data_IF_041409052896
#
_entry.id   IF_041409052896
#
_cell.length_a   1.000
_cell.length_b   1.000
_cell.length_c   1.000
_cell.angle_alpha   90.00
_cell.angle_beta   90.00
_cell.angle_gamma   90.00
#
_symmetry.space_group_name_H-M   'P 1'
#
loop_
_entity.id
_entity.type
_entity.pdbx_description
1 polymer ?
#
# COMPACT_ATOMS: atom_id res chain seq x y z
N UNK A 1 -22.04 -22.75 -3.44
CA UNK A 1 -21.25 -22.14 -3.65
C UNK A 1 -20.46 -21.94 -5.14
N UNK A 2 -20.74 -20.85 -5.93
CA UNK A 2 -20.43 -20.71 -7.16
C UNK A 2 -19.22 -20.21 -7.66
N UNK A 3 -18.25 -20.84 -8.17
CA UNK A 3 -16.53 -20.68 -8.32
C UNK A 3 -17.09 -19.20 -9.43
N UNK A 4 -15.84 -18.31 -8.73
CA UNK A 4 -16.50 -16.81 -9.70
C UNK A 4 -15.51 -17.54 -11.21
N UNK A 5 -16.36 -16.59 -11.39
CA UNK A 5 -15.41 -16.33 -13.61
C UNK A 5 -14.34 -16.64 -13.49
N UNK A 6 -13.38 -16.78 -12.42
CA UNK A 6 -11.84 -16.62 -12.07
C UNK A 6 -10.98 -17.68 -11.87
N UNK A 7 -12.41 -18.83 -11.47
CA UNK A 7 -11.83 -20.26 -10.67
C UNK A 7 -11.54 -21.47 -12.05
N UNK A 8 -10.86 -20.62 -13.00
CA UNK A 8 -9.90 -21.45 -14.35
C UNK A 8 -9.00 -21.72 -14.13
N UNK A 9 -8.06 -20.14 -13.76
CA UNK A 9 -6.34 -20.31 -13.70
C UNK A 9 -6.23 -21.14 -12.40
N UNK A 10 -5.18 -21.65 -12.93
CA UNK A 10 -4.28 -22.65 -11.68
C UNK A 10 -3.56 -21.97 -10.49
N UNK A 11 -3.31 -20.91 -10.60
CA UNK A 11 -3.04 -19.87 -9.67
C UNK A 11 -4.18 -20.04 -8.67
N UNK A 12 -5.08 -20.04 -8.77
CA UNK A 12 -6.81 -19.78 -8.16
C UNK A 12 -6.87 -20.53 -7.06
N UNK A 13 -6.65 -22.03 -7.34
CA UNK A 13 -6.46 -23.37 -6.29
C UNK A 13 -5.64 -23.22 -4.93
N UNK A 14 -4.69 -23.00 -5.98
CA UNK A 14 -3.15 -22.27 -4.97
C UNK A 14 -3.02 -21.48 -3.89
N UNK A 15 -3.94 -20.23 -4.46
CA UNK A 15 -3.92 -18.96 -3.64
C UNK A 15 -5.05 -19.48 -2.36
N UNK A 16 -6.29 -20.36 -2.62
CA UNK A 16 -7.45 -20.57 -1.97
C UNK A 16 -6.65 -21.84 -0.77
N UNK A 17 -5.90 -22.40 -1.15
CA UNK A 17 -5.31 -23.20 0.26
C UNK A 17 -4.16 -22.79 0.64
N UNK A 18 -3.82 -21.72 0.40
CA UNK A 18 -2.61 -20.57 1.19
C UNK A 18 -3.84 -19.95 1.49
N UNK A 19 -4.88 -19.53 1.50
CA UNK A 19 -5.97 -18.52 2.51
C UNK A 19 -6.35 -19.72 3.55
N UNK A 20 -6.67 -20.90 2.98
CA UNK A 20 -7.48 -22.16 3.87
C UNK A 20 -6.54 -22.30 5.07
N UNK A 21 -5.30 -22.24 5.20
CA UNK A 21 -4.43 -22.91 5.94
C UNK A 21 -3.79 -21.59 6.80
N UNK A 22 -4.84 -20.58 6.52
CA UNK A 22 -4.06 -19.46 7.52
C UNK A 22 -5.33 -19.04 8.18
N UNK A 23 -5.45 -19.48 9.07
CA UNK A 23 -6.81 -18.99 10.10
C UNK A 23 -6.76 -17.43 10.56
N UNK A 24 -8.20 -16.79 10.22
CA UNK A 24 -8.99 -16.01 10.42
C UNK A 24 -9.07 -15.27 8.85
N UNK A 25 -8.71 -15.72 7.47
CA UNK A 25 -8.59 -15.53 6.48
C UNK A 25 -10.19 -16.06 5.99
N UNK A 26 -10.60 -16.62 5.90
CA UNK A 26 -11.70 -17.65 5.96
C UNK A 26 -12.99 -16.50 5.40
N UNK A 27 -13.07 -15.19 6.10
CA UNK A 27 -14.20 -14.47 5.68
C UNK A 27 -13.57 -13.53 4.63
N UNK A 28 -12.66 -13.91 4.63
CA UNK A 28 -11.95 -12.29 3.34
C UNK A 28 -11.11 -13.56 2.13
N UNK A 29 -11.24 -14.28 1.76
CA UNK A 29 -10.73 -14.89 1.12
C UNK A 29 -11.31 -14.77 -0.24
N UNK A 30 -12.30 -14.89 -0.61
CA UNK A 30 -12.78 -14.63 -1.53
C UNK A 30 -12.71 -12.85 -2.22
N UNK A 31 -12.62 -12.40 -1.46
CA UNK A 31 -12.31 -10.73 -1.57
C UNK A 31 -10.43 -10.71 -1.95
N UNK A 32 -9.91 -11.29 -2.01
CA UNK A 32 -8.41 -11.65 -1.82
C UNK A 32 -8.40 -12.33 -3.27
N UNK A 33 -8.79 -13.23 -3.14
CA UNK A 33 -9.15 -14.34 -4.42
C UNK A 33 -9.24 -13.23 -6.17
N UNK A 34 -9.94 -12.82 -5.73
CA UNK A 34 -10.83 -11.39 -6.61
C UNK A 34 -9.82 -10.38 -6.96
N UNK A 35 -8.79 -9.98 -6.05
CA UNK A 35 -7.92 -8.82 -5.94
C UNK A 35 -6.66 -9.61 -7.11
N UNK A 36 -6.26 -10.88 -6.42
CA UNK A 36 -5.29 -11.83 -6.77
C UNK A 36 -5.58 -12.19 -8.72
N UNK A 37 -6.69 -11.80 -8.90
CA UNK A 37 -7.36 -11.94 -10.41
C UNK A 37 -7.61 -11.06 -10.55
N UNK A 38 -7.46 -9.82 -10.38
CA UNK A 38 -7.28 -8.58 -11.26
C UNK A 38 -6.20 -8.11 -11.80
N UNK A 39 -5.14 -9.01 -10.63
CA UNK A 39 -4.00 -8.02 -10.99
C UNK A 39 -3.25 -9.07 -12.12
N UNK A 40 -3.69 -10.47 -12.32
CA UNK A 40 -3.59 -11.51 -13.28
C UNK A 40 -4.03 -10.75 -14.77
N UNK A 41 -5.48 -10.56 -14.43
CA UNK A 41 -5.65 -10.13 -15.73
C UNK A 41 -5.32 -8.53 -16.17
N UNK A 42 -5.02 -8.00 -15.20
CA UNK A 42 -4.05 -7.29 -16.03
C UNK A 42 -2.54 -6.96 -16.35
N UNK A 43 -1.98 -8.22 -16.19
CA UNK A 43 -0.50 -8.46 -16.37
C UNK A 43 -0.40 -8.93 -17.92
N UNK A 44 -1.73 -9.63 -18.42
CA UNK A 44 -2.10 -9.75 -19.66
C UNK A 44 -2.13 -9.04 -20.69
N UNK A 45 -2.35 -7.36 -20.72
CA UNK A 45 -2.01 -6.56 -21.20
C UNK A 45 -0.87 -5.92 -21.16
N UNK A 46 -0.86 -5.14 -22.49
CA UNK A 46 0.76 -4.28 -22.82
C UNK A 46 1.14 -3.43 -21.28
N UNK A 47 0.59 -3.07 -20.23
CA UNK A 47 0.51 -2.49 -19.28
C UNK A 47 1.40 -2.47 -18.27
N UNK A 48 2.54 -1.42 -17.95
CA UNK A 48 3.03 -2.17 -17.01
C UNK A 48 2.49 -2.45 -15.23
N UNK A 49 2.46 -3.49 -14.68
CA UNK A 49 1.85 -4.18 -14.00
C UNK A 49 2.19 -3.37 -11.86
N UNK A 50 3.94 -2.90 -12.13
CA UNK A 50 4.59 -2.65 -10.81
C UNK A 50 3.33 -1.84 -9.87
N UNK A 51 3.06 -0.78 -10.83
CA UNK A 51 1.90 -0.10 -9.96
C UNK A 51 0.80 -1.10 -9.53
N UNK A 52 0.08 -1.55 -9.96
CA UNK A 52 -0.85 -2.44 -9.97
C UNK A 52 -0.39 -3.13 -8.59
N UNK A 53 0.64 -3.88 -8.80
CA UNK A 53 1.21 -4.62 -7.66
C UNK A 53 1.22 -4.33 -6.50
N UNK A 54 2.43 -2.66 -6.46
CA UNK A 54 2.39 -2.08 -5.47
C UNK A 54 0.87 -2.19 -4.19
N UNK A 55 -0.22 -1.79 -5.25
CA UNK A 55 -1.92 -1.49 -4.58
C UNK A 55 -1.95 -2.91 -3.55
N UNK A 56 -1.70 -4.04 -4.92
CA UNK A 56 -2.07 -5.22 -4.34
C UNK A 56 -1.33 -5.38 -2.99
N UNK A 57 0.09 -5.05 -2.90
CA UNK A 57 0.85 -5.36 -1.55
C UNK A 57 0.36 -4.67 -0.31
N UNK A 58 0.27 -3.27 -0.49
CA UNK A 58 -0.17 -2.55 0.59
C UNK A 58 -1.68 -3.02 0.96
N UNK A 59 -2.73 -3.39 0.05
CA UNK A 59 -3.72 -3.81 0.45
C UNK A 59 -4.04 -5.13 1.10
N UNK A 60 -3.15 -5.71 0.44
CA UNK A 60 -3.00 -7.67 1.22
C UNK A 60 -3.09 -7.39 2.61
N UNK A 61 -1.81 -6.42 3.30
CA UNK A 61 -1.09 -5.94 3.93
C UNK A 61 -1.99 -5.67 5.15
N UNK A 62 -2.70 -4.11 4.86
CA UNK A 62 -3.87 -4.29 5.81
C UNK A 62 -4.95 -5.42 5.87
N UNK A 63 -5.49 -6.13 5.24
CA UNK A 63 -6.26 -7.36 5.43
C UNK A 63 -6.21 -8.27 6.33
N UNK A 64 -4.34 -8.49 5.99
CA UNK A 64 -4.01 -10.00 6.30
C UNK A 64 -3.71 -9.64 8.34
N UNK A 65 -3.18 -8.44 8.42
CA UNK A 65 -2.76 -7.50 9.61
C UNK A 65 -4.23 -7.51 10.40
N UNK A 66 -5.34 -7.24 9.40
CA UNK A 66 -6.47 -7.12 10.12
C UNK A 66 -7.36 -8.56 10.51
N UNK A 67 -7.29 -9.70 9.52
CA UNK A 67 -8.03 -10.54 10.07
C UNK A 67 -7.03 -11.60 10.25
N UNK A 68 -5.88 -11.77 10.01
CA UNK A 68 -4.98 -12.75 10.35
C UNK A 68 -5.15 -13.15 11.91
N UNK A 69 -5.32 -14.43 12.64
CA UNK A 69 -5.22 -14.59 14.15
C UNK A 69 -3.56 -14.82 14.35
N UNK A 70 -2.82 -15.25 14.04
CA UNK A 70 -0.83 -14.78 13.90
C UNK A 70 -0.80 -13.96 12.68
N UNK A 71 -0.79 -12.29 13.43
CA UNK A 71 -0.22 -11.24 12.65
C UNK A 71 0.91 -11.24 12.49
N UNK A 72 2.13 -12.07 12.72
CA UNK A 72 3.21 -12.46 12.57
C UNK A 72 3.59 -12.65 11.34
N UNK A 73 2.96 -13.85 10.79
CA UNK A 73 2.79 -14.76 9.56
C UNK A 73 2.34 -13.72 8.23
N UNK A 74 1.71 -12.25 8.25
CA UNK A 74 1.32 -11.54 7.50
C UNK A 74 1.96 -11.14 6.17
N UNK A 75 3.32 -10.92 6.62
CA UNK A 75 4.53 -10.82 5.32
C UNK A 75 4.52 -11.89 4.84
N UNK A 76 4.72 -13.39 5.63
CA UNK A 76 4.93 -14.52 4.47
C UNK A 76 3.48 -14.85 3.81
N UNK A 77 2.06 -14.61 4.25
CA UNK A 77 1.11 -14.81 3.42
C UNK A 77 1.12 -14.33 2.21
N UNK A 78 1.78 -12.47 2.59
CA UNK A 78 1.63 -12.08 1.03
C UNK A 78 2.23 -12.33 0.33
N UNK A 79 3.72 -12.74 0.18
CA UNK A 79 4.77 -13.38 -0.27
C UNK A 79 4.63 -15.24 -1.14
N UNK A 80 3.61 -15.90 -0.33
CA UNK A 80 3.11 -16.42 -0.99
C UNK A 80 2.22 -16.37 -1.80
N UNK A 81 1.04 -15.72 -1.49
CA UNK A 81 0.47 -15.14 -2.68
C UNK A 81 0.57 -14.45 -4.01
N UNK A 82 1.84 -13.30 -3.51
CA UNK A 82 1.95 -12.92 -4.33
C UNK A 82 3.12 -13.91 -5.77
N UNK A 83 3.77 -14.68 -4.54
CA UNK A 83 4.34 -15.74 -5.92
C UNK A 83 4.32 -16.82 -6.58
N UNK A 84 2.65 -16.93 -6.40
CA UNK A 84 1.86 -18.11 -7.02
C UNK A 84 1.61 -16.78 -8.25
N UNK A 85 1.19 -15.65 -8.00
CA UNK A 85 1.09 -14.53 -9.76
C UNK A 85 2.25 -14.76 -10.69
N UNK A 86 1.69 -15.78 -11.91
CA UNK A 86 3.14 -16.14 -12.86
C UNK A 86 1.92 -15.94 -14.02
N UNK A 87 3.50 -15.25 -15.16
CA UNK A 87 2.95 -14.91 -16.40
C UNK A 87 3.15 -16.48 -17.46
N UNK A 88 2.64 -16.62 -18.60
CA UNK A 88 3.29 -17.84 -19.30
C UNK A 88 4.16 -18.46 -19.17
N UNK A 89 5.27 -17.29 -18.64
CA UNK A 89 6.81 -17.84 -19.04
C UNK A 89 7.37 -17.96 -17.53
N UNK A 90 6.85 -18.54 -16.91
CA UNK A 90 6.58 -19.05 -15.55
C UNK A 90 7.43 -17.64 -14.47
N UNK A 91 7.65 -16.31 -14.71
CA UNK A 91 8.02 -15.29 -14.58
C UNK A 91 6.72 -14.93 -13.34
N UNK A 92 7.21 -14.60 -12.15
CA UNK A 92 6.42 -13.73 -11.20
C UNK A 92 6.04 -12.53 -11.75
N UNK A 93 4.89 -11.84 -11.68
CA UNK A 93 4.04 -10.80 -12.22
C UNK A 93 4.38 -10.04 -11.17
N UNK A 94 4.38 -10.24 -10.04
CA UNK A 94 4.48 -9.04 -8.98
C UNK A 94 5.72 -8.84 -8.20
N UNK A 95 6.83 -8.51 -8.77
CA UNK A 95 8.08 -8.89 -8.35
C UNK A 95 8.60 -7.54 -7.03
N UNK A 96 8.85 -8.25 -5.53
CA UNK A 96 8.86 -7.66 -5.05
C UNK A 96 10.49 -7.63 -4.01
N UNK A 97 11.20 -6.95 -3.71
CA UNK A 97 12.17 -6.97 -2.98
C UNK A 97 12.29 -6.88 -1.80
N UNK A 98 11.48 -6.05 -1.08
CA UNK A 98 11.50 -5.86 0.13
C UNK A 98 11.33 -7.05 0.72
N UNK A 99 12.47 -6.42 1.98
CA UNK A 99 12.43 -8.03 3.21
C UNK A 99 11.60 -7.67 3.86
N UNK A 100 11.03 -9.05 4.85
CA UNK A 100 10.57 -8.26 5.99
C UNK A 100 9.84 -7.38 6.60
N UNK A 101 9.11 -6.46 6.73
CA UNK A 101 8.74 -5.16 7.33
C UNK A 101 7.80 -5.75 9.01
N UNK A 102 8.11 -4.83 10.13
CA UNK A 102 7.26 -4.78 10.98
C UNK A 102 5.83 -4.18 10.54
N UNK A 103 4.89 -3.97 11.58
CA UNK A 103 3.51 -4.05 11.10
C UNK A 103 4.15 -2.29 11.00
N UNK A 104 4.60 -1.48 11.72
CA UNK A 104 4.91 0.00 12.34
C UNK A 104 5.82 0.56 11.15
N UNK A 105 6.69 -0.44 10.67
CA UNK A 105 7.31 0.09 9.29
C UNK A 105 6.63 0.15 8.18
N UNK A 106 5.75 -1.73 8.17
CA UNK A 106 4.51 -1.52 6.75
C UNK A 106 3.67 -0.36 7.05
N UNK A 107 3.05 0.03 8.03
CA UNK A 107 2.25 1.47 8.13
C UNK A 107 2.77 2.65 7.48
N UNK A 108 3.95 3.08 8.22
CA UNK A 108 4.77 4.23 7.86
C UNK A 108 5.10 4.09 6.28
N UNK A 109 5.17 3.26 5.78
CA UNK A 109 5.64 2.79 4.41
C UNK A 109 4.41 3.11 3.49
N UNK A 110 3.48 2.60 4.00
CA UNK A 110 2.15 2.84 3.32
C UNK A 110 1.38 4.07 3.21
N UNK A 111 1.40 4.94 4.26
CA UNK A 111 0.85 6.00 4.05
C UNK A 111 1.44 6.82 3.09
N UNK A 112 3.46 6.82 3.21
CA UNK A 112 4.12 7.33 2.09
C UNK A 112 3.88 6.77 0.56
N UNK A 113 3.10 5.77 0.85
CA UNK A 113 2.94 5.22 -0.61
C UNK A 113 1.22 6.01 -1.34
N UNK A 114 0.61 6.04 -0.41
CA UNK A 114 -0.90 6.52 -1.08
C UNK A 114 -0.87 7.54 -1.43
N UNK A 115 -0.03 8.52 -0.34
CA UNK A 115 0.26 10.17 -0.73
C UNK A 115 1.11 10.07 -2.15
N UNK A 116 2.11 9.37 -2.32
CA UNK A 116 2.79 9.71 -3.40
C UNK A 116 2.43 9.49 -5.10
N UNK A 117 1.20 7.98 -4.50
CA UNK A 117 0.17 8.06 -5.36
C UNK A 117 -1.08 9.10 -6.05
N UNK A 118 -1.44 9.80 -4.88
CA UNK A 118 -2.25 10.69 -4.36
C UNK A 118 -2.05 12.01 -4.88
N UNK A 119 -0.90 12.06 -5.17
CA UNK A 119 -0.10 13.23 -5.04
C UNK A 119 -0.43 14.72 -6.05
N UNK A 120 -1.51 14.51 -7.57
CA UNK A 120 -1.79 14.89 -8.14
C UNK A 120 -2.99 15.78 -7.19
N UNK A 121 -3.94 14.76 -6.75
CA UNK A 121 -5.38 15.20 -6.18
C UNK A 121 -4.85 16.00 -5.06
N UNK A 122 -3.75 15.66 -4.19
CA UNK A 122 -3.51 16.51 -2.95
C UNK A 122 -2.74 17.87 -3.30
N UNK A 123 -2.08 17.79 -4.53
CA UNK A 123 -1.47 19.33 -4.71
C UNK A 123 -3.25 20.02 -5.27
N UNK A 124 -3.83 19.64 -5.93
CA UNK A 124 -5.23 20.35 -6.31
C UNK A 124 -5.75 21.21 -5.36
N UNK A 125 -5.97 19.86 -4.16
CA UNK A 125 -7.16 20.01 -3.00
C UNK A 125 -6.36 20.91 -2.25
N UNK A 126 -5.35 20.76 -2.06
CA UNK A 126 -4.43 21.98 -1.16
C UNK A 126 -3.74 22.68 -2.10
N UNK A 127 -3.95 23.64 -3.05
CA UNK A 127 -3.44 24.58 -4.32
C UNK A 127 -3.68 25.76 -3.24
N UNK A 128 -4.80 26.31 -3.07
CA UNK A 128 -5.23 27.14 -1.54
C UNK A 128 -4.67 27.21 -0.72
N UNK A 129 -3.83 28.34 -0.58
CA UNK A 129 -2.82 28.41 0.94
C UNK A 129 -4.48 28.71 2.07
N UNK A 130 -5.56 28.52 1.77
CA UNK A 130 -6.68 28.92 2.33
C UNK A 130 -7.48 27.42 2.54
N UNK A 131 -6.76 26.51 2.05
CA UNK A 131 -7.60 24.92 1.67
C UNK A 131 -8.55 25.04 3.11
N UNK A 132 -9.73 24.68 3.36
CA UNK A 132 -10.13 24.22 4.24
C UNK A 132 -10.65 22.50 4.20
N UNK A 133 -10.88 22.13 5.54
CA UNK A 133 -10.80 20.48 5.51
C UNK A 133 -11.38 20.42 7.05
N UNK A 134 -11.83 19.06 7.41
CA UNK A 134 -12.72 18.89 8.28
C UNK A 134 -12.16 18.01 9.34
N UNK A 135 -12.04 17.91 10.49
CA UNK A 135 -11.01 17.29 11.37
C UNK A 135 -10.09 15.88 10.79
N UNK A 136 -10.72 14.81 10.30
CA UNK A 136 -10.68 13.61 9.84
C UNK A 136 -9.57 13.87 8.58
N UNK A 137 -9.98 14.60 8.29
CA UNK A 137 -8.38 14.63 6.84
C UNK A 137 -7.44 15.67 7.49
N UNK A 138 -7.18 16.58 8.07
CA UNK A 138 -6.81 17.58 9.35
C UNK A 138 -5.99 17.04 9.85
N UNK A 139 -6.21 15.76 10.62
CA UNK A 139 -5.32 14.97 11.32
C UNK A 139 -4.95 13.66 10.30
N UNK A 140 -5.28 13.14 9.78
CA UNK A 140 -4.64 12.63 8.46
C UNK A 140 -3.53 12.84 7.46
N UNK A 141 -3.87 13.98 7.17
CA UNK A 141 -2.77 14.96 6.38
C UNK A 141 -1.50 15.44 7.70
N UNK A 142 -1.83 15.62 8.71
CA UNK A 142 -0.70 16.17 9.99
C UNK A 142 -0.12 14.71 10.09
N UNK A 143 -0.48 13.76 10.31
CA UNK A 143 0.34 12.17 10.58
C UNK A 143 1.14 12.36 9.42
N UNK A 144 0.75 12.37 7.87
CA UNK A 144 1.03 11.96 6.79
C UNK A 144 2.51 12.58 6.66
N UNK A 145 2.63 14.16 6.94
CA UNK A 145 3.69 15.31 6.98
C UNK A 145 4.66 15.07 8.13
N UNK A 146 4.56 14.68 9.22
CA UNK A 146 5.00 14.27 10.36
C UNK A 146 5.78 12.32 10.01
N UNK A 147 5.32 11.91 9.78
CA UNK A 147 5.96 10.68 9.25
C UNK A 147 6.39 10.89 8.15
N UNK A 148 6.70 11.81 7.04
CA UNK A 148 7.26 12.13 6.21
C UNK A 148 8.67 12.83 6.22
N UNK A 149 8.38 14.09 7.59
CA UNK A 149 9.34 14.36 8.33
C UNK A 149 10.49 13.87 8.85
N UNK A 150 10.04 12.51 9.62
CA UNK A 150 10.50 11.79 10.21
C UNK A 150 11.65 11.10 9.81
N UNK A 151 10.74 9.96 8.63
CA UNK A 151 11.22 9.41 7.45
C UNK A 151 12.65 10.56 6.68
N UNK A 152 12.41 11.87 6.23
CA UNK A 152 13.41 12.18 5.41
C UNK A 152 14.75 12.37 6.25
N UNK A 153 14.48 13.20 7.45
CA UNK A 153 15.40 13.53 8.59
C UNK A 153 16.29 12.53 8.58
N UNK A 154 15.66 10.88 8.96
CA UNK A 154 16.19 9.71 9.18
C UNK A 154 17.05 9.09 7.88
N UNK A 155 16.17 9.05 6.55
CA UNK A 155 16.87 8.15 5.86
C UNK A 155 17.45 9.36 4.62
N UNK A 156 17.01 10.61 4.37
CA UNK A 156 17.97 11.48 3.72
C UNK A 156 19.09 12.23 4.09
N UNK A 157 18.82 12.65 5.19
CA UNK A 157 19.44 14.02 5.62
C UNK A 157 20.68 12.85 6.69
N UNK A 158 20.31 11.95 7.55
CA UNK A 158 21.33 11.18 8.08
C UNK A 158 21.95 10.36 7.48
N UNK A 159 21.03 9.95 6.25
CA UNK A 159 21.74 8.61 4.97
C UNK A 159 21.62 7.41 5.91
N UNK A 160 20.41 7.10 6.27
CA UNK A 160 20.58 5.70 6.83
C UNK A 160 20.10 4.33 6.20
N UNK A 161 20.34 3.52 6.07
CA UNK A 161 20.30 2.34 4.95
C UNK A 161 19.44 1.22 5.51
N UNK A 162 19.26 0.94 6.99
CA UNK A 162 18.22 0.35 7.37
C UNK A 162 16.77 -0.46 6.28
N UNK A 163 16.40 -1.26 6.48
CA UNK A 163 15.34 -1.83 5.68
C UNK A 163 14.33 -0.21 5.79
N UNK A 164 13.78 0.15 6.35
CA UNK A 164 12.74 1.27 6.41
C UNK A 164 13.06 2.49 5.57
N UNK A 165 14.67 2.84 5.23
CA UNK A 165 15.08 3.68 4.44
C UNK A 165 15.14 3.30 3.11
N UNK A 166 15.61 1.76 3.01
CA UNK A 166 15.49 1.46 1.85
C UNK A 166 14.33 1.20 1.09
N UNK A 167 13.17 0.69 2.01
CA UNK A 167 11.57 1.29 1.61
C UNK A 167 11.50 3.06 0.53
N UNK A 168 11.55 3.70 1.96
CA UNK A 168 11.43 5.04 2.03
C UNK A 168 11.61 5.69 0.58
N UNK A 169 12.75 4.99 0.36
CA UNK A 169 13.45 5.88 -0.73
C UNK A 169 13.20 5.38 -2.28
N UNK A 170 12.77 4.39 -2.02
CA UNK A 170 11.75 3.95 -3.24
C UNK A 170 10.85 5.04 -4.03
N UNK A 171 10.22 5.77 -2.95
CA UNK A 171 9.00 6.79 -3.51
C UNK A 171 9.61 7.72 -3.01
N UNK A 172 10.92 8.28 -2.97
CA UNK A 172 11.29 9.58 -2.21
C UNK A 172 11.48 10.32 -3.82
N UNK A 173 11.10 11.48 -3.34
CA UNK A 173 11.12 12.66 -4.95
C UNK A 173 11.38 13.68 -4.59
N UNK A 174 12.69 13.90 -4.98
CA UNK A 174 13.11 15.62 -4.32
C UNK A 174 12.23 16.57 -5.38
N UNK A 175 11.87 16.62 -5.87
CA UNK A 175 10.53 17.33 -6.59
C UNK A 175 9.77 17.81 -6.01
N UNK A 176 8.89 16.57 -5.26
CA UNK A 176 7.69 16.51 -4.49
C UNK A 176 8.39 16.77 -3.13
N UNK A 177 9.42 17.10 -2.80
CA UNK A 177 9.64 16.98 -1.60
C UNK A 177 9.35 18.55 -1.00
N UNK A 178 9.12 19.50 -1.50
CA UNK A 178 8.67 20.87 -0.86
C UNK A 178 7.77 20.57 -0.69
N UNK A 179 6.37 20.11 -1.34
CA UNK A 179 5.10 19.87 -1.25
C UNK A 179 4.70 19.31 -0.38
N UNK A 180 5.32 17.81 -0.14
CA UNK A 180 5.20 16.98 0.85
C UNK A 180 5.33 16.89 2.14
N UNK A 181 6.34 17.78 2.47
CA UNK A 181 6.88 18.40 3.58
C UNK A 181 6.14 19.48 4.48
N UNK A 182 5.87 20.12 3.31
CA UNK A 182 4.45 21.26 3.78
C UNK A 182 2.92 21.36 4.14
N UNK A 183 2.68 20.21 3.24
CA UNK A 183 0.91 19.91 3.20
C UNK A 183 0.49 20.55 4.65
N UNK A 184 -0.58 21.15 4.48
CA UNK A 184 -1.64 21.60 5.75
C UNK A 184 -2.61 22.22 4.93
N UNK A 185 -3.94 22.33 5.58
CA UNK A 185 -4.81 22.41 5.49
C UNK A 185 -5.67 23.63 6.97
N UNK A 186 -6.55 24.27 6.52
CA UNK A 186 -7.15 24.98 7.93
C UNK A 186 -8.80 24.25 8.20
N UNK A 187 -8.65 24.13 9.56
CA UNK A 187 -10.31 23.53 9.82
C UNK A 187 -11.02 24.27 9.69
N UNK A 188 -11.90 23.66 8.93
CA UNK A 188 -13.70 23.90 8.93
C UNK A 188 -14.14 24.66 9.82
N UNK A 189 -13.87 24.38 11.72
CA UNK A 189 -14.50 25.11 12.76
C UNK A 189 -14.09 26.30 13.12
N UNK A 190 -12.74 26.52 12.77
CA UNK A 190 -11.56 27.80 13.08
C UNK A 190 -12.41 28.68 12.69
N UNK A 191 -12.82 28.76 11.51
CA UNK A 191 -13.57 29.97 10.38
C UNK A 191 -14.83 30.91 10.50
N UNK A 192 -15.73 29.62 11.95
CA UNK A 192 -16.82 30.06 12.46
C UNK A 192 -16.96 31.35 13.58
N UNK A 193 -15.53 31.43 13.90
CA UNK A 193 -14.98 31.20 15.59
C UNK A 193 -14.05 32.86 15.49
N UNK A 194 -13.92 33.47 13.83
CA UNK A 194 -13.28 35.03 13.59
C UNK A 194 -14.55 35.68 12.91
#
# INVERSE_FOLDING_TARGET
KGKSAFGHYEFYDTAETVLNANDGLQNVSEQILKALCYVYIKSLGDQPVNHICNFLFYWLGDILLKNLDNKLSYYRVIHELLAILKNHNNDQICKFTYTYMDEDIFKKIKLIFGYTEDYVNYVLDLANPNSVCNEQYNLYLTTYVETYKESYAKCIVQNETDKYCEAFKKYYNYEKHSKLHNWSCTLKNRLNLL
#
